data_IF_180055898521
#
_entry.id   IF_180055898521
#
_cell.length_a   1.000
_cell.length_b   1.000
_cell.length_c   1.000
_cell.angle_alpha   90.00
_cell.angle_beta   90.00
_cell.angle_gamma   90.00
#
_symmetry.space_group_name_H-M   'P 1'
#
loop_
_entity.id
_entity.type
_entity.pdbx_description
1 polymer ?
#
# COMPACT_ATOMS: atom_id res chain seq x y z
N UNK A 1 7.13 5.48 21.59
CA UNK A 1 5.94 4.68 21.46
C UNK A 1 6.05 4.04 19.54
N UNK A 2 6.52 3.08 19.32
CA UNK A 2 6.84 2.92 17.97
C UNK A 2 4.82 2.71 17.27
N UNK A 3 4.80 3.58 15.45
CA UNK A 3 4.14 3.56 15.06
C UNK A 3 3.11 2.75 14.89
N UNK A 4 2.52 1.91 14.77
CA UNK A 4 1.87 1.05 13.92
C UNK A 4 2.03 0.81 12.87
N UNK A 5 1.90 0.25 11.77
CA UNK A 5 1.76 0.50 10.49
C UNK A 5 0.41 0.30 9.96
N UNK A 6 -0.25 0.87 9.80
CA UNK A 6 -2.16 0.60 8.75
C UNK A 6 -1.81 -0.34 7.63
N UNK A 7 -2.56 -1.34 7.70
CA UNK A 7 -2.52 -2.46 6.69
C UNK A 7 -3.40 -1.80 5.45
N UNK A 8 -3.70 -2.20 4.13
CA UNK A 8 -4.00 -1.85 3.29
C UNK A 8 -5.62 -1.73 3.25
N UNK A 9 -6.16 -2.87 4.24
CA UNK A 9 -8.03 -2.92 5.15
C UNK A 9 -8.03 -2.04 5.26
N UNK A 10 -7.22 -1.38 6.27
CA UNK A 10 -7.58 -0.54 7.67
C UNK A 10 -7.62 0.59 6.61
N UNK A 11 -6.56 1.02 6.23
CA UNK A 11 -6.64 2.49 5.55
C UNK A 11 -7.48 2.47 4.01
N UNK A 12 -8.00 1.44 3.71
CA UNK A 12 -9.42 1.43 3.00
C UNK A 12 -10.85 1.83 3.83
N UNK A 13 -10.67 1.10 5.07
CA UNK A 13 -11.81 1.61 5.62
C UNK A 13 -11.41 3.10 5.97
N UNK A 14 -10.92 3.33 6.82
CA UNK A 14 -10.36 5.10 6.93
C UNK A 14 -11.15 5.65 6.13
N UNK A 15 -10.30 5.44 4.58
CA UNK A 15 -10.79 6.73 3.39
C UNK A 15 -12.25 6.76 3.00
N UNK A 16 -12.62 5.23 3.18
CA UNK A 16 -14.74 5.19 2.88
C UNK A 16 -15.44 6.02 4.41
N UNK A 17 -14.51 5.85 5.10
CA UNK A 17 -15.54 6.04 6.26
C UNK A 17 -14.94 7.79 6.81
N UNK A 18 -14.10 8.37 6.12
CA UNK A 18 -13.52 9.94 5.89
C UNK A 18 -14.84 10.29 4.96
N UNK A 19 -15.01 9.76 4.00
CA UNK A 19 -16.20 10.61 3.18
C UNK A 19 -17.69 10.66 3.74
N UNK A 20 -18.27 9.80 4.43
CA UNK A 20 -19.22 9.69 5.23
C UNK A 20 -19.24 10.42 6.10
N UNK A 21 -18.15 10.56 7.36
CA UNK A 21 -17.92 11.01 8.75
C UNK A 21 -17.54 12.51 8.33
N UNK A 22 -16.72 13.27 7.49
CA UNK A 22 -16.30 14.41 7.38
C UNK A 22 -15.14 14.76 8.61
N UNK A 23 -15.04 14.29 9.14
CA UNK A 23 -14.12 14.08 11.15
C UNK A 23 -13.41 13.49 10.92
N UNK A 24 -12.11 13.55 11.38
CA UNK A 24 -10.97 12.45 11.81
C UNK A 24 -11.57 11.63 13.12
N UNK A 25 -12.26 12.36 13.97
CA UNK A 25 -12.61 12.24 15.24
C UNK A 25 -13.68 11.26 15.44
N UNK A 26 -14.37 11.49 14.34
CA UNK A 26 -15.75 10.25 14.73
C UNK A 26 -15.81 9.17 13.35
N UNK A 27 -14.02 9.20 12.87
CA UNK A 27 -13.52 7.83 12.43
C UNK A 27 -13.00 7.24 13.31
N UNK A 28 -12.41 7.62 14.59
CA UNK A 28 -11.55 7.15 15.25
C UNK A 28 -12.44 6.28 16.44
N UNK A 29 -14.14 7.00 16.91
CA UNK A 29 -15.15 6.73 17.91
C UNK A 29 -15.46 5.55 16.84
N UNK A 30 -16.06 5.49 15.45
CA UNK A 30 -16.64 4.23 15.07
C UNK A 30 -15.34 3.12 14.90
N UNK A 31 -14.03 3.33 14.14
CA UNK A 31 -13.06 2.67 14.54
C UNK A 31 -12.96 2.01 15.67
N UNK A 32 -13.10 2.31 17.08
CA UNK A 32 -13.20 1.87 18.21
C UNK A 32 -13.91 1.22 18.57
N UNK A 33 -15.18 1.06 18.00
CA UNK A 33 -16.64 0.45 18.20
C UNK A 33 -16.62 -0.81 17.04
N UNK A 34 -15.79 -0.46 15.62
CA UNK A 34 -16.18 -1.71 14.98
C UNK A 34 -14.38 -2.41 15.01
N UNK A 35 -13.34 -2.07 15.21
CA UNK A 35 -12.01 -2.68 15.38
C UNK A 35 -11.81 -3.10 16.55
N UNK A 36 -11.47 -4.09 17.18
CA UNK A 36 -10.70 -4.49 18.50
C UNK A 36 -9.81 -4.07 18.31
N UNK A 37 -8.94 -2.75 18.04
CA UNK A 37 -7.41 -2.55 18.17
C UNK A 37 -8.09 -0.37 18.31
N UNK A 38 -6.25 -0.46 18.63
CA UNK A 38 -6.49 1.20 19.19
C UNK A 38 -6.59 1.62 17.75
N UNK A 39 -7.14 3.08 18.16
CA UNK A 39 -7.53 3.54 16.68
C UNK A 39 -5.78 4.57 16.21
N UNK A 40 -5.68 4.92 14.63
CA UNK A 40 -5.03 5.15 14.11
C UNK A 40 -4.96 7.18 14.97
N UNK A 41 -3.96 7.79 14.55
CA UNK A 41 -4.25 9.25 15.69
C UNK A 41 -4.97 9.99 14.47
N UNK A 42 -5.11 11.06 14.66
CA UNK A 42 -6.30 12.07 13.92
C UNK A 42 -5.23 12.55 12.72
N UNK A 43 -3.68 12.40 12.90
CA UNK A 43 -2.54 13.26 12.06
C UNK A 43 -2.69 12.42 10.62
N UNK A 44 -2.81 11.14 11.27
CA UNK A 44 -2.63 9.83 10.64
C UNK A 44 -3.20 9.83 9.47
N UNK A 45 -5.19 9.84 9.94
CA UNK A 45 -5.75 9.77 9.17
C UNK A 45 -6.09 10.71 7.95
N UNK A 46 -4.98 12.22 8.68
CA UNK A 46 -5.28 13.25 7.86
C UNK A 46 -4.36 13.14 6.77
N UNK A 47 -3.39 12.62 7.08
CA UNK A 47 -2.37 12.76 6.16
C UNK A 47 -2.37 11.40 4.75
N UNK A 48 -3.19 10.25 5.26
CA UNK A 48 -3.75 9.50 4.58
C UNK A 48 -5.03 10.36 3.65
N UNK A 49 -5.66 11.11 3.91
CA UNK A 49 -6.86 11.56 3.62
C UNK A 49 -6.28 12.27 2.49
N UNK A 50 -5.48 13.58 2.94
CA UNK A 50 -4.54 14.41 1.65
C UNK A 50 -4.06 13.53 0.92
N UNK A 51 -3.02 12.57 1.01
CA UNK A 51 -2.26 11.62 0.46
C UNK A 51 -3.25 10.94 -0.84
N UNK A 52 -4.62 10.46 -0.71
CA UNK A 52 -5.81 9.71 -1.02
C UNK A 52 -6.04 11.02 -2.61
N UNK A 53 -6.51 12.13 -1.62
CA UNK A 53 -6.82 13.59 -2.27
C UNK A 53 -5.74 13.53 -3.81
N UNK A 54 -4.34 13.81 -3.28
CA UNK A 54 -3.41 13.97 -4.16
C UNK A 54 -3.27 13.14 -5.21
N UNK A 55 -3.26 11.83 -5.04
CA UNK A 55 -3.05 10.54 -5.76
C UNK A 55 -4.30 9.65 -5.75
N UNK A 56 -5.32 9.81 -5.49
CA UNK A 56 -6.20 8.51 -5.32
C UNK A 56 -5.85 7.11 -4.93
N UNK A 57 -4.78 7.34 -4.37
CA UNK A 57 -4.48 5.99 -3.64
C UNK A 57 -4.14 5.79 -2.41
N UNK A 58 -5.01 4.72 -1.34
CA UNK A 58 -4.36 4.40 -0.59
C UNK A 58 -3.12 3.34 0.12
N UNK A 59 -2.70 2.83 -1.13
CA UNK A 59 -1.41 2.23 -0.76
C UNK A 59 -0.27 3.12 -0.42
N UNK A 60 0.71 2.33 0.01
CA UNK A 60 2.32 3.56 -0.14
C UNK A 60 3.06 3.13 -1.64
N UNK A 61 2.54 4.57 -2.52
CA UNK A 61 3.30 4.83 -3.61
C UNK A 61 4.24 4.29 -3.49
N UNK A 62 5.40 3.58 -4.00
CA UNK A 62 6.84 3.57 -4.35
C UNK A 62 7.21 5.00 -3.79
N UNK A 63 8.09 4.99 -2.85
CA UNK A 63 8.87 6.76 -2.62
C UNK A 63 9.93 6.30 -3.67
N UNK A 64 10.13 8.01 -4.19
CA UNK A 64 11.04 8.51 -4.95
C UNK A 64 12.67 7.99 -4.22
N UNK A 65 13.57 6.96 -4.90
CA UNK A 65 14.69 6.82 -4.16
C UNK A 65 14.91 5.25 -4.02
N UNK A 66 13.44 4.63 -4.01
CA UNK A 66 13.62 2.81 -4.06
C UNK A 66 14.38 2.18 -5.64
N UNK A 67 15.58 2.02 -5.44
CA UNK A 67 15.95 1.09 -7.19
C UNK A 67 14.97 0.12 -7.39
N UNK A 68 14.49 0.60 -8.30
CA UNK A 68 13.54 -0.37 -8.98
C UNK A 68 14.45 -1.60 -10.01
N UNK A 69 14.63 -2.51 -9.81
CA UNK A 69 15.26 -3.40 -10.15
C UNK A 69 14.81 -3.53 -11.52
N UNK A 70 15.79 -2.69 -12.36
CA UNK A 70 15.85 -2.43 -14.38
C UNK A 70 15.81 -3.75 -14.43
N UNK A 71 14.64 -3.97 -15.35
CA UNK A 71 14.83 -5.40 -16.26
C UNK A 71 15.81 -4.91 -17.43
N UNK A 72 16.90 -5.16 -17.07
CA UNK A 72 18.46 -5.62 -18.18
C UNK A 72 18.05 -5.86 -18.90
N UNK A 73 18.77 -5.83 -20.52
CA UNK A 73 18.58 -6.81 -21.96
C UNK A 73 19.19 -8.25 -21.54
N UNK A 74 20.82 -7.98 -20.52
CA UNK A 74 21.13 -9.20 -20.23
C UNK A 74 20.06 -9.76 -19.64
N UNK A 75 19.15 -9.33 -18.62
CA UNK A 75 18.21 -10.19 -17.73
C UNK A 75 17.75 -11.40 -18.67
N UNK A 76 16.89 -10.34 -19.95
CA UNK A 76 15.86 -10.69 -20.51
C UNK A 76 16.61 -12.00 -21.57
N UNK A 77 17.63 -11.63 -21.73
CA UNK A 77 18.85 -12.69 -22.67
C UNK A 77 19.06 -14.10 -21.62
N UNK A 78 19.20 -13.96 -21.02
CA UNK A 78 19.46 -14.93 -19.72
C UNK A 78 18.29 -15.59 -19.09
N UNK A 79 17.09 -15.26 -19.15
CA UNK A 79 16.34 -16.18 -19.12
C UNK A 79 15.69 -16.68 -20.42
N UNK A 80 15.67 -16.02 -21.53
CA UNK A 80 15.31 -16.56 -22.87
C UNK A 80 16.58 -17.90 -22.54
N UNK A 81 17.54 -17.64 -22.33
CA UNK A 81 18.84 -18.74 -22.62
C UNK A 81 18.27 -19.98 -21.54
N UNK A 82 17.58 -19.90 -20.86
CA UNK A 82 17.19 -20.82 -19.24
C UNK A 82 16.16 -21.16 -20.23
N UNK A 83 15.15 -20.84 -20.83
CA UNK A 83 13.92 -21.08 -20.91
C UNK A 83 14.19 -21.97 -22.32
N UNK A 84 15.01 -21.56 -23.17
CA UNK A 84 15.25 -22.84 -24.70
C UNK A 84 15.74 -23.62 -24.29
N UNK A 85 17.05 -23.71 -22.98
CA UNK A 85 17.82 -24.92 -22.14
C UNK A 85 16.80 -25.97 -21.79
N UNK A 86 15.65 -25.28 -20.99
CA UNK A 86 14.57 -26.16 -20.50
C UNK A 86 13.62 -27.01 -21.54
N UNK A 87 13.69 -26.35 -22.68
CA UNK A 87 12.45 -26.72 -23.26
C UNK A 87 13.63 -27.97 -24.22
N UNK A 88 14.86 -28.13 -24.45
CA UNK A 88 15.96 -28.47 -25.09
C UNK A 88 15.42 -30.17 -24.23
N UNK A 89 15.50 -30.08 -23.03
CA UNK A 89 15.71 -31.23 -22.28
C UNK A 89 14.84 -31.98 -21.94
N UNK A 90 13.20 -31.47 -22.21
CA UNK A 90 11.83 -32.12 -22.17
C UNK A 90 12.29 -33.29 -23.66
N UNK A 91 12.82 -33.26 -24.81
CA UNK A 91 12.90 -33.90 -25.60
C UNK A 91 13.41 -34.85 -25.68
#
# INVERSE_FOLDING_TARGET
MARRQLNINEKTWIVKHMYRLEYPINVQRLWSKEINNNPPDRKTIRSLMNKFEQTGSVLNIDLPGRPVSVTTQATKDEISSILENERRLVK
#
